data_IF_833566978113
#
_entry.id   IF_833566978113
#
_cell.length_a   1.000
_cell.length_b   1.000
_cell.length_c   1.000
_cell.angle_alpha   90.00
_cell.angle_beta   90.00
_cell.angle_gamma   90.00
#
_symmetry.space_group_name_H-M   'P 1'
#
loop_
_entity.id
_entity.type
_entity.pdbx_description
1 polymer ?
#
# COMPACT_ATOMS: atom_id res chain seq x y z
N UNK A 1 24.65 47.53 32.32
CA UNK A 1 23.97 46.60 32.64
C UNK A 1 23.68 45.15 31.84
N UNK A 2 23.44 44.19 32.89
CA UNK A 2 24.68 42.90 32.13
C UNK A 2 23.20 42.39 31.33
N UNK A 3 23.84 41.21 30.63
CA UNK A 3 23.41 40.34 30.24
C UNK A 3 23.31 39.11 31.06
N UNK A 4 22.01 38.50 30.93
CA UNK A 4 21.97 37.32 30.92
C UNK A 4 21.97 36.15 30.51
N UNK A 5 22.71 35.05 30.28
CA UNK A 5 22.58 34.36 29.11
C UNK A 5 21.90 32.71 30.12
N UNK A 6 21.71 32.00 29.48
CA UNK A 6 20.78 30.60 29.47
C UNK A 6 19.56 30.11 30.34
N UNK A 7 18.73 29.55 30.20
CA UNK A 7 18.76 28.04 29.61
C UNK A 7 17.76 27.62 28.55
N UNK A 8 17.97 27.22 26.97
CA UNK A 8 18.46 25.94 26.97
C UNK A 8 17.64 24.82 27.28
N UNK A 9 16.32 24.61 27.97
CA UNK A 9 15.58 23.64 28.79
C UNK A 9 14.01 23.61 28.39
N UNK A 10 13.68 24.13 26.88
CA UNK A 10 12.80 24.16 26.54
C UNK A 10 12.63 23.05 25.35
N UNK A 11 13.36 23.01 24.31
CA UNK A 11 13.25 22.12 23.35
C UNK A 11 13.38 20.77 23.41
N UNK A 12 13.91 20.29 24.27
CA UNK A 12 13.91 19.20 24.68
C UNK A 12 12.24 18.39 24.90
N UNK A 13 11.74 19.27 26.20
CA UNK A 13 10.45 18.62 26.57
C UNK A 13 9.40 19.04 24.75
N UNK A 14 9.65 19.46 23.99
CA UNK A 14 8.54 19.31 23.02
C UNK A 14 8.86 18.48 21.78
N UNK A 15 9.76 17.60 21.79
CA UNK A 15 10.21 16.49 20.98
C UNK A 15 10.23 14.74 22.22
N UNK A 16 9.96 14.92 22.83
CA UNK A 16 9.25 13.88 23.91
C UNK A 16 8.39 13.60 24.21
N UNK A 17 7.09 14.72 23.67
CA UNK A 17 5.51 13.96 23.68
C UNK A 17 5.05 13.40 22.21
N UNK A 18 5.78 12.86 21.47
CA UNK A 18 5.37 12.39 20.46
C UNK A 18 5.56 10.91 20.27
N UNK A 19 6.24 10.22 21.15
CA UNK A 19 6.43 8.82 21.56
C UNK A 19 5.76 8.22 22.27
N UNK A 20 4.56 8.64 22.77
CA UNK A 20 3.42 7.64 23.33
C UNK A 20 2.99 6.39 22.80
N UNK A 21 3.87 5.64 22.82
CA UNK A 21 3.34 4.41 21.66
C UNK A 21 2.65 3.63 22.65
N UNK A 22 0.95 3.86 21.91
CA UNK A 22 -0.16 3.17 22.58
C UNK A 22 0.54 1.87 22.73
N UNK A 23 0.49 1.40 23.96
CA UNK A 23 0.59 -0.02 24.35
C UNK A 23 -0.16 -0.75 23.31
N UNK A 24 0.17 -1.69 22.72
CA UNK A 24 -0.93 -2.75 21.86
C UNK A 24 -2.04 -3.68 22.87
N UNK A 25 -2.39 -3.15 24.12
CA UNK A 25 -3.04 -3.89 25.54
C UNK A 25 -3.93 -2.90 25.19
N UNK A 26 -3.64 -1.16 24.82
CA UNK A 26 -4.96 -0.18 24.95
C UNK A 26 -6.10 -0.79 23.82
N UNK A 27 -5.58 -1.59 22.97
CA UNK A 27 -6.91 -2.11 21.27
C UNK A 27 -7.07 -3.45 22.43
N UNK A 28 -6.80 -4.30 23.09
CA UNK A 28 -7.51 -5.85 23.25
C UNK A 28 -8.52 -5.43 23.69
N UNK A 29 -9.81 -6.29 23.60
CA UNK A 29 -11.14 -6.62 23.80
C UNK A 29 -11.33 -7.94 23.76
N UNK A 30 -12.52 -8.03 24.69
CA UNK A 30 -12.87 -9.57 24.81
C UNK A 30 -13.72 -9.59 23.62
N UNK A 31 -13.37 -10.55 22.61
CA UNK A 31 -13.70 -11.28 21.63
C UNK A 31 -13.85 -12.73 21.68
N UNK A 32 -15.19 -13.06 22.09
CA UNK A 32 -16.06 -14.47 21.90
C UNK A 32 -15.31 -14.90 20.61
N UNK A 33 -15.05 -16.31 20.43
CA UNK A 33 -14.37 -17.04 19.03
C UNK A 33 -16.07 -16.85 17.54
N UNK A 34 -17.08 -17.16 18.97
CA UNK A 34 -18.21 -17.51 18.49
C UNK A 34 -18.78 -16.68 17.68
N UNK A 35 -18.54 -15.05 17.86
CA UNK A 35 -18.92 -13.62 17.36
C UNK A 35 -17.80 -13.52 16.13
N UNK A 36 -16.94 -14.24 15.96
CA UNK A 36 -16.28 -14.27 14.58
C UNK A 36 -16.92 -14.59 13.74
N UNK A 37 -17.91 -14.39 12.74
CA UNK A 37 -18.21 -14.53 11.26
C UNK A 37 -17.12 -15.31 10.51
N UNK A 38 -17.33 -16.58 10.66
CA UNK A 38 -16.32 -17.98 9.45
C UNK A 38 -16.86 -17.83 7.99
N UNK A 39 -18.17 -17.12 7.93
CA UNK A 39 -18.60 -17.26 6.12
C UNK A 39 -19.58 -15.58 6.27
N UNK A 40 -19.18 -15.24 5.19
CA UNK A 40 -20.40 -14.19 4.80
C UNK A 40 -22.05 -14.03 5.18
N UNK A 41 -22.79 -13.19 5.54
CA UNK A 41 -23.98 -13.41 5.23
C UNK A 41 -24.54 -14.14 3.72
N UNK A 42 -25.88 -15.21 3.98
CA UNK A 42 -26.17 -15.27 2.56
C UNK A 42 -26.52 -13.91 1.56
N UNK A 43 -27.54 -13.03 1.96
CA UNK A 43 -27.79 -11.53 1.01
C UNK A 43 -26.41 -10.85 2.16
N UNK A 44 -25.02 -10.36 1.18
CA UNK A 44 -24.58 -9.52 1.93
C UNK A 44 -25.12 -8.23 2.92
N UNK A 45 -25.87 -7.89 1.94
CA UNK A 45 -27.31 -5.86 2.48
C UNK A 45 -27.55 -6.95 4.14
N UNK A 46 -28.08 -8.12 4.05
CA UNK A 46 -28.57 -8.31 5.25
C UNK A 46 -27.81 -8.22 6.25
N UNK A 47 -26.53 -7.75 6.42
CA UNK A 47 -25.09 -7.90 7.53
C UNK A 47 -26.08 -6.57 8.62
N UNK A 48 -25.41 -6.17 9.57
CA UNK A 48 -25.69 -5.43 10.85
C UNK A 48 -24.58 -4.26 10.07
N UNK A 49 -25.25 -3.09 10.55
CA UNK A 49 -24.46 -1.52 10.75
C UNK A 49 -24.57 -1.16 12.13
N UNK A 50 -23.20 -0.87 12.41
CA UNK A 50 -23.50 -0.54 13.96
C UNK A 50 -22.87 1.15 13.43
N UNK A 51 -23.55 2.24 13.32
CA UNK A 51 -23.52 3.61 13.64
C UNK A 51 -22.92 4.27 15.03
N UNK A 52 -22.05 4.96 14.97
CA UNK A 52 -21.11 5.68 16.00
C UNK A 52 -21.20 7.02 15.05
N UNK A 53 -22.35 8.17 15.86
CA UNK A 53 -22.59 9.11 15.77
C UNK A 53 -21.80 10.44 16.49
N UNK A 54 -21.44 11.83 15.97
CA UNK A 54 -21.25 13.03 16.04
C UNK A 54 -20.94 13.31 18.01
N UNK A 55 -22.19 12.35 18.43
CA UNK A 55 -21.90 12.57 19.89
C UNK A 55 -21.45 11.50 20.26
N UNK A 56 -20.90 10.39 19.77
CA UNK A 56 -20.13 9.35 20.19
C UNK A 56 -21.92 8.10 20.97
N UNK A 57 -22.95 8.42 20.08
CA UNK A 57 -24.03 7.46 20.42
C UNK A 57 -23.93 6.43 19.23
N UNK A 58 -24.17 5.36 20.20
CA UNK A 58 -24.11 3.45 19.65
C UNK A 58 -25.55 3.94 18.61
N UNK A 59 -25.53 3.10 17.52
CA UNK A 59 -26.81 2.83 17.16
C UNK A 59 -27.16 1.43 16.00
N UNK A 60 -27.27 0.29 16.47
CA UNK A 60 -27.75 -0.64 15.74
C UNK A 60 -28.71 -0.87 14.65
N UNK A 61 -28.04 -0.97 13.12
CA UNK A 61 -29.07 -1.04 12.25
C UNK A 61 -28.70 -2.11 11.19
N UNK A 62 -29.58 -2.23 10.37
CA UNK A 62 -29.63 -2.87 9.00
C UNK A 62 -28.26 -2.45 8.08
N UNK A 63 -27.54 -2.91 7.11
CA UNK A 63 -26.61 -2.07 6.06
C UNK A 63 -27.48 -1.71 5.18
N UNK A 64 -28.98 -2.43 4.78
CA UNK A 64 -30.17 -1.74 3.91
C UNK A 64 -30.57 -0.68 4.31
N UNK A 65 -30.16 0.24 5.48
CA UNK A 65 -30.16 1.38 6.02
C UNK A 65 -29.06 2.50 5.69
N UNK A 66 -27.86 1.84 5.38
CA UNK A 66 -26.91 3.15 5.49
C UNK A 66 -27.33 4.50 4.44
N UNK A 67 -28.26 4.00 3.30
CA UNK A 67 -28.64 5.54 2.45
C UNK A 67 -29.15 6.44 3.62
N UNK A 68 -30.34 5.83 4.40
CA UNK A 68 -30.18 7.02 5.77
C UNK A 68 -29.63 7.86 6.47
N UNK A 69 -27.98 7.35 6.52
CA UNK A 69 -26.95 8.02 7.24
C UNK A 69 -25.98 9.04 5.78
N UNK A 70 -26.52 8.88 4.49
CA UNK A 70 -26.00 9.83 3.60
C UNK A 70 -26.79 10.76 3.43
N UNK A 71 -26.18 11.84 2.80
CA UNK A 71 -26.96 13.21 2.76
C UNK A 71 -26.98 13.75 0.99
N UNK A 72 -27.47 14.22 0.30
CA UNK A 72 -26.98 15.08 -0.84
C UNK A 72 -25.74 15.11 -0.43
N UNK A 73 -24.91 15.17 -2.20
CA UNK A 73 -23.68 15.49 -2.17
C UNK A 73 -22.66 14.84 -1.09
N UNK A 74 -22.69 13.52 -0.44
CA UNK A 74 -21.58 12.89 0.07
C UNK A 74 -21.47 12.13 -0.87
N UNK A 75 -19.68 11.64 -0.86
CA UNK A 75 -18.75 10.70 -1.91
C UNK A 75 -18.53 9.41 -0.88
N UNK A 76 -19.03 8.69 -1.75
CA UNK A 76 -19.04 7.39 -0.86
C UNK A 76 -17.38 6.68 -2.26
N UNK A 77 -16.10 6.75 -1.21
CA UNK A 77 -15.10 6.19 -2.15
C UNK A 77 -14.93 4.57 -1.81
N UNK A 78 -15.08 3.69 -2.77
CA UNK A 78 -15.56 2.45 -2.54
C UNK A 78 -13.57 2.12 -3.25
N UNK A 79 -13.23 1.38 -1.99
CA UNK A 79 -12.26 0.56 -2.68
C UNK A 79 -12.14 -0.70 -3.96
N UNK A 80 -11.85 -0.59 -5.17
CA UNK A 80 -11.72 -1.79 -6.32
C UNK A 80 -10.52 -2.00 -6.24
N UNK A 81 -10.42 -3.14 -5.64
CA UNK A 81 -8.88 -4.22 -5.62
C UNK A 81 -9.09 -5.31 -6.77
N UNK A 82 -8.42 -4.72 -7.79
CA UNK A 82 -7.77 -5.41 -9.24
C UNK A 82 -6.51 -5.83 -8.85
N UNK A 83 -6.02 -7.36 -8.88
CA UNK A 83 -4.74 -7.97 -8.84
C UNK A 83 -4.14 -7.73 -10.66
N UNK A 84 -3.27 -6.40 -10.39
CA UNK A 84 -2.31 -6.81 -11.57
C UNK A 84 -1.31 -7.96 -11.14
N UNK A 85 -1.01 -9.16 -11.91
CA UNK A 85 -0.24 -10.00 -12.25
C UNK A 85 1.47 -9.20 -12.41
N UNK A 86 1.65 -8.88 -11.08
CA UNK A 86 2.67 -7.89 -11.47
C UNK A 86 4.22 -8.04 -11.27
N UNK A 87 4.24 -9.52 -10.66
CA UNK A 87 5.23 -10.28 -10.75
C UNK A 87 6.07 -10.87 -11.76
N UNK A 88 7.62 -10.10 -12.32
CA UNK A 88 8.17 -10.61 -13.93
C UNK A 88 9.33 -10.74 -12.94
N UNK A 89 9.69 -12.15 -13.27
CA UNK A 89 11.18 -12.95 -13.35
C UNK A 89 12.19 -12.18 -14.50
N UNK A 90 13.47 -11.80 -14.07
CA UNK A 90 14.23 -11.24 -14.50
C UNK A 90 15.51 -11.65 -14.24
N UNK A 91 16.84 -11.50 -15.47
CA UNK A 91 17.64 -11.86 -14.99
C UNK A 91 18.82 -10.76 -15.86
N UNK A 92 19.76 -10.31 -15.23
CA UNK A 92 20.92 -8.67 -15.87
C UNK A 92 21.27 -9.99 -16.46
N UNK A 93 22.18 -8.91 -17.89
CA UNK A 93 23.26 -9.79 -18.40
C UNK A 93 24.25 -10.15 -18.16
N UNK A 94 24.95 -9.97 -16.75
CA UNK A 94 25.63 -10.84 -16.24
C UNK A 94 25.33 -11.88 -15.25
N UNK A 95 24.13 -12.47 -15.99
CA UNK A 95 23.49 -13.62 -14.78
C UNK A 95 22.88 -13.99 -13.74
N UNK A 96 23.19 -12.27 -12.94
CA UNK A 96 22.47 -12.39 -11.49
C UNK A 96 20.71 -11.91 -11.87
N UNK A 97 20.05 -12.71 -10.47
CA UNK A 97 18.85 -12.80 -10.54
C UNK A 97 18.25 -11.55 -10.17
N UNK A 98 16.89 -10.86 -10.63
CA UNK A 98 16.26 -9.83 -10.75
C UNK A 98 14.92 -10.06 -10.88
N UNK A 99 14.40 -9.64 -9.85
CA UNK A 99 12.46 -9.79 -9.66
C UNK A 99 12.04 -7.91 -10.04
N UNK A 100 10.87 -8.20 -10.78
CA UNK A 100 10.09 -6.64 -10.77
C UNK A 100 8.82 -7.04 -10.57
N UNK A 101 8.18 -5.91 -9.76
CA UNK A 101 6.89 -5.83 -9.71
C UNK A 101 6.30 -4.65 -9.71
N UNK A 102 5.36 -4.94 -11.20
CA UNK A 102 4.79 -3.81 -11.75
C UNK A 102 3.91 -3.02 -10.84
N UNK A 103 4.03 -1.54 -10.36
CA UNK A 103 3.15 -1.06 -9.21
C UNK A 103 2.13 -0.69 -10.73
N UNK A 104 2.65 -0.18 -11.65
CA UNK A 104 1.60 0.78 -12.89
C UNK A 104 2.27 0.94 -14.43
N UNK A 105 1.52 0.07 -15.32
CA UNK A 105 1.36 0.24 -16.74
C UNK A 105 1.32 1.59 -17.65
N UNK A 106 1.96 2.45 -17.87
CA UNK A 106 2.25 3.19 -18.48
C UNK A 106 2.16 3.07 -20.10
N UNK A 107 1.03 2.99 -20.63
CA UNK A 107 1.52 2.95 -22.23
C UNK A 107 2.27 3.71 -22.90
N UNK A 108 2.94 3.35 -24.19
CA UNK A 108 2.54 1.50 -24.94
C UNK A 108 3.02 0.58 -23.76
N UNK A 109 4.50 0.49 -23.70
CA UNK A 109 4.99 -0.65 -23.48
C UNK A 109 6.30 -0.03 -22.06
N UNK A 110 5.54 1.07 -21.23
CA UNK A 110 6.18 1.15 -20.08
C UNK A 110 5.64 0.73 -18.82
N UNK A 111 6.48 0.89 -17.52
CA UNK A 111 5.54 0.75 -15.90
C UNK A 111 6.85 1.24 -15.49
N UNK A 112 5.73 1.83 -13.60
CA UNK A 112 6.50 1.95 -12.86
C UNK A 112 6.37 0.47 -12.02
N UNK A 113 7.89 0.07 -11.70
CA UNK A 113 7.94 -1.19 -10.65
C UNK A 113 9.17 -0.91 -9.86
N UNK A 114 8.54 -1.93 -8.96
CA UNK A 114 9.99 -1.90 -8.07
C UNK A 114 10.41 -3.19 -8.20
N UNK A 115 12.18 -3.45 -8.11
CA UNK A 115 13.10 -4.06 -8.82
C UNK A 115 13.71 -4.94 -7.42
N UNK A 116 13.83 -5.85 -7.05
CA UNK A 116 14.06 -6.85 -6.20
C UNK A 116 15.64 -7.28 -7.09
N UNK A 117 16.74 -6.98 -6.38
CA UNK A 117 18.15 -7.76 -7.04
C UNK A 117 19.42 -7.96 -5.85
N UNK A 118 20.35 -8.78 -6.09
CA UNK A 118 20.89 -8.57 -4.56
C UNK A 118 22.18 -7.73 -5.12
N UNK A 119 22.55 -7.09 -6.19
CA UNK A 119 23.51 -6.03 -6.27
C UNK A 119 22.70 -4.97 -6.74
N UNK A 120 23.34 -3.80 -6.67
CA UNK A 120 22.54 -2.62 -7.29
C UNK A 120 22.77 -2.21 -8.51
N UNK A 121 21.47 -1.57 -9.39
CA UNK A 121 20.75 -1.56 -10.58
C UNK A 121 21.12 -0.55 -10.89
N UNK A 122 21.49 0.57 -11.95
CA UNK A 122 21.85 1.20 -12.55
C UNK A 122 20.94 1.65 -13.53
N UNK A 123 21.01 3.18 -14.00
CA UNK A 123 20.31 3.65 -15.13
C UNK A 123 20.85 3.15 -16.49
N UNK A 124 20.30 3.20 -17.45
CA UNK A 124 20.42 2.54 -18.70
C UNK A 124 20.82 0.55 -19.13
N UNK A 125 20.58 0.18 -17.61
CA UNK A 125 20.92 -1.21 -17.73
C UNK A 125 19.50 -2.12 -17.94
N UNK A 126 19.51 -3.11 -19.18
CA UNK A 126 18.65 -4.06 -19.61
C UNK A 126 18.60 -5.11 -18.48
N UNK A 127 17.51 -5.68 -18.35
CA UNK A 127 17.01 -6.93 -17.70
C UNK A 127 16.33 -7.67 -18.67
N UNK A 128 16.79 -8.79 -18.85
CA UNK A 128 16.24 -9.94 -19.60
C UNK A 128 14.70 -10.60 -18.32
N UNK A 129 13.46 -10.26 -19.18
CA UNK A 129 12.50 -10.95 -18.47
C UNK A 129 12.02 -12.00 -19.27
N UNK A 130 11.71 -13.05 -18.08
CA UNK A 130 11.91 -14.53 -18.40
C UNK A 130 10.66 -15.22 -18.14
N UNK A 131 10.03 -15.57 -18.92
CA UNK A 131 9.13 -16.48 -19.01
C UNK A 131 8.77 -17.14 -18.05
N UNK A 132 7.98 -18.51 -17.37
CA UNK A 132 7.72 -19.38 -16.57
C UNK A 132 8.68 -21.05 -17.02
N UNK A 133 9.02 -20.51 -18.35
CA UNK A 133 10.10 -22.01 -18.63
C UNK A 133 11.17 -21.12 -18.60
N UNK A 134 11.07 -19.75 -18.37
CA UNK A 134 13.17 -19.56 -18.48
C UNK A 134 13.88 -19.11 -19.74
N UNK A 135 12.43 -18.94 -20.92
CA UNK A 135 13.11 -18.36 -22.45
C UNK A 135 12.69 -17.13 -21.75
N UNK A 136 14.06 -15.94 -22.77
CA UNK A 136 13.31 -14.35 -22.79
C UNK A 136 12.20 -14.19 -23.46
N UNK A 137 11.22 -13.01 -22.48
CA UNK A 137 10.31 -13.04 -23.57
C UNK A 137 10.16 -11.32 -24.04
N UNK A 138 10.66 -10.78 -23.08
CA UNK A 138 11.04 -9.24 -22.80
C UNK A 138 12.23 -8.85 -22.71
N UNK A 139 12.78 -7.41 -23.35
CA UNK A 139 13.94 -6.77 -22.19
C UNK A 139 13.50 -5.64 -21.66
N UNK A 140 13.91 -5.31 -20.48
CA UNK A 140 13.14 -3.95 -19.95
C UNK A 140 14.41 -3.24 -19.81
N UNK A 141 14.55 -1.90 -20.11
CA UNK A 141 15.55 -1.00 -20.15
C UNK A 141 15.18 -0.21 -18.85
N UNK A 142 15.86 0.14 -17.82
CA UNK A 142 15.80 0.93 -16.71
C UNK A 142 16.15 2.50 -17.00
N UNK A 143 15.12 3.12 -17.04
CA UNK A 143 14.83 4.73 -17.59
C UNK A 143 15.79 5.73 -16.82
N UNK A 144 14.79 5.20 -15.81
CA UNK A 144 15.00 6.42 -14.23
C UNK A 144 14.66 5.37 -13.03
N UNK A 145 14.95 6.30 -12.13
CA UNK A 145 14.43 5.85 -10.43
C UNK A 145 13.65 6.76 -9.87
N UNK A 146 12.91 6.85 -9.02
CA UNK A 146 12.13 7.84 -8.51
C UNK A 146 11.95 7.23 -7.04
N UNK A 147 12.60 7.03 -6.06
CA UNK A 147 13.02 6.82 -4.85
C UNK A 147 13.10 5.00 -5.01
N UNK A 148 12.02 4.00 -4.52
CA UNK A 148 12.15 2.89 -4.85
C UNK A 148 11.50 2.46 -5.84
N UNK A 149 10.83 2.99 -6.70
CA UNK A 149 10.23 2.64 -8.15
C UNK A 149 11.48 2.99 -9.19
N UNK A 150 10.92 2.32 -10.51
CA UNK A 150 11.85 2.42 -11.66
C UNK A 150 10.88 2.50 -12.58
N UNK A 151 11.46 3.33 -13.48
CA UNK A 151 10.38 3.55 -14.75
C UNK A 151 11.17 2.43 -15.48
N UNK A 152 10.76 1.90 -16.26
CA UNK A 152 10.84 0.47 -17.40
C UNK A 152 10.51 0.67 -18.51
N UNK A 153 11.45 0.94 -19.84
CA UNK A 153 11.10 0.53 -20.90
C UNK A 153 11.17 -0.94 -21.44
N UNK A 154 9.65 -1.38 -21.92
CA UNK A 154 10.14 -2.76 -22.38
C UNK A 154 9.99 -2.74 -24.06
N UNK A 155 10.97 -3.65 -24.56
CA UNK A 155 10.65 -4.03 -26.24
C UNK A 155 9.69 -4.54 -26.86
N UNK A 156 8.89 -5.01 -26.13
CA UNK A 156 7.45 -5.62 -26.36
C UNK A 156 6.56 -5.60 -25.08
N UNK A 157 5.27 -5.57 -25.40
CA UNK A 157 4.38 -5.76 -24.14
C UNK A 157 4.46 -6.93 -23.43
N UNK A 158 5.14 -7.04 -22.35
CA UNK A 158 5.09 -8.35 -21.82
C UNK A 158 4.41 -8.64 -20.57
N UNK A 159 2.80 -8.04 -20.58
CA UNK A 159 1.71 -8.39 -19.95
C UNK A 159 0.82 -9.74 -20.77
#
# INVERSE_FOLDING_TARGET
MSMNFCSHADEANTMQQRANYQNLSDYDYQLPESLIAQRPAENRSDSRLLVLDEDARIHDHSFNNLTKWLKPGDLIVVNNSSVLKARLIARKPSGGAAEVLIERVIPPNRALAMIGSNKRLKIDQTLNILSKHGAIVAEALIKERHDSLFVLDFSKDPF
#
